data_IF_409730533180
#
_entry.id   IF_409730533180
#
_cell.length_a   1.000
_cell.length_b   1.000
_cell.length_c   1.000
_cell.angle_alpha   90.00
_cell.angle_beta   90.00
_cell.angle_gamma   90.00
#
_symmetry.space_group_name_H-M   'P 1'
#
loop_
_entity.id
_entity.type
_entity.pdbx_description
1 polymer ?
#
# COMPACT_ATOMS: atom_id res chain seq x y z
N UNK A 1 1.03 30.01 -69.69
CA UNK A 1 0.70 28.67 -69.94
C UNK A 1 0.30 28.84 -68.31
N UNK A 2 -1.14 28.21 -68.48
CA UNK A 2 -1.97 28.00 -66.98
C UNK A 2 -1.38 26.64 -66.64
N UNK A 3 -0.91 26.19 -65.74
CA UNK A 3 -0.56 25.25 -64.99
C UNK A 3 -2.08 24.47 -64.46
N UNK A 4 -2.20 23.43 -64.58
CA UNK A 4 -3.24 22.75 -64.24
C UNK A 4 -3.13 22.61 -63.01
N UNK A 5 -3.90 22.98 -62.22
CA UNK A 5 -4.52 22.86 -60.50
C UNK A 5 -4.34 21.21 -60.25
N UNK A 6 -4.47 20.45 -60.51
CA UNK A 6 -4.28 18.86 -60.21
C UNK A 6 -2.79 18.63 -60.42
N UNK A 7 -2.35 18.90 -61.85
CA UNK A 7 -0.85 18.64 -62.22
C UNK A 7 0.40 19.71 -61.09
N UNK A 8 -0.09 20.75 -60.24
CA UNK A 8 0.69 21.29 -58.98
C UNK A 8 -0.08 20.75 -57.75
N UNK A 9 -0.83 20.12 -57.68
CA UNK A 9 -1.25 19.31 -56.40
C UNK A 9 -0.26 17.47 -56.58
N UNK A 10 -0.29 17.33 -57.40
CA UNK A 10 0.62 16.55 -57.52
C UNK A 10 2.26 16.16 -57.62
N UNK A 11 2.28 17.65 -58.31
CA UNK A 11 3.69 18.39 -57.78
C UNK A 11 3.97 17.86 -56.16
N UNK A 12 2.82 18.91 -55.38
CA UNK A 12 3.37 19.05 -53.69
C UNK A 12 3.43 17.69 -53.23
N UNK A 13 2.34 16.84 -53.74
CA UNK A 13 2.27 15.38 -53.46
C UNK A 13 3.41 14.42 -53.09
N UNK A 14 4.45 15.02 -54.47
CA UNK A 14 5.92 13.99 -54.33
C UNK A 14 6.50 14.09 -53.10
N UNK A 15 6.43 15.50 -52.25
CA UNK A 15 7.46 15.47 -51.35
C UNK A 15 6.92 15.66 -50.28
N UNK A 16 5.62 15.34 -49.87
CA UNK A 16 4.57 15.04 -49.07
C UNK A 16 4.63 13.63 -48.22
N UNK A 17 5.82 13.22 -47.68
CA UNK A 17 5.58 12.08 -46.79
C UNK A 17 5.25 12.04 -45.47
N UNK A 18 4.46 11.11 -44.94
CA UNK A 18 4.00 11.09 -43.41
C UNK A 18 5.53 10.94 -42.67
N UNK A 19 5.45 12.21 -41.88
CA UNK A 19 7.36 11.32 -41.14
C UNK A 19 6.52 10.56 -40.02
N UNK A 20 6.81 9.23 -39.69
CA UNK A 20 6.99 8.67 -38.52
C UNK A 20 8.01 9.02 -37.34
N UNK A 21 6.83 9.21 -36.50
CA UNK A 21 7.80 10.02 -34.61
C UNK A 21 9.14 9.01 -34.47
N UNK A 22 10.79 9.59 -35.24
CA UNK A 22 11.74 8.51 -35.35
C UNK A 22 12.63 8.80 -33.76
N UNK A 23 12.10 9.13 -32.77
CA UNK A 23 12.53 9.52 -31.66
C UNK A 23 12.84 8.18 -30.97
N UNK A 24 14.64 7.99 -31.27
CA UNK A 24 15.07 6.75 -30.49
C UNK A 24 16.21 7.67 -29.37
N UNK A 25 15.58 8.25 -28.55
CA UNK A 25 16.01 8.64 -27.15
C UNK A 25 16.26 7.30 -26.21
N UNK A 26 17.68 7.13 -25.91
CA UNK A 26 17.53 6.27 -24.84
C UNK A 26 17.39 6.90 -23.58
N UNK A 27 17.33 7.16 -22.89
CA UNK A 27 16.82 7.13 -21.29
C UNK A 27 18.07 6.13 -20.33
N UNK A 28 19.36 6.24 -19.83
CA UNK A 28 19.90 5.45 -19.07
C UNK A 28 19.38 5.69 -17.69
N UNK A 29 18.84 4.76 -17.20
CA UNK A 29 18.88 5.12 -15.69
C UNK A 29 19.45 5.41 -14.35
N UNK A 30 18.88 6.66 -13.87
CA UNK A 30 19.99 7.27 -12.52
C UNK A 30 19.53 6.04 -11.93
N UNK A 31 20.43 4.67 -11.42
CA UNK A 31 20.14 3.98 -10.05
C UNK A 31 20.95 4.74 -8.72
N UNK A 32 19.55 5.07 -8.08
CA UNK A 32 19.63 5.68 -6.11
C UNK A 32 20.75 4.66 -5.84
N UNK A 33 21.55 3.80 -5.66
CA UNK A 33 22.33 2.57 -5.19
C UNK A 33 23.66 3.14 -5.68
N UNK A 34 24.37 3.90 -4.51
CA UNK A 34 25.88 3.56 -4.20
C UNK A 34 25.99 2.13 -4.79
N UNK A 35 27.10 1.92 -5.15
CA UNK A 35 27.98 0.78 -5.74
C UNK A 35 27.45 -0.82 -4.99
N UNK A 36 27.06 -1.14 -6.07
CA UNK A 36 26.97 -2.75 -5.52
C UNK A 36 27.41 -2.91 -7.47
N UNK A 37 28.88 -3.49 -7.93
CA UNK A 37 28.92 -3.99 -8.81
C UNK A 37 28.19 -5.23 -9.66
N UNK A 38 27.54 -5.03 -10.71
CA UNK A 38 27.27 -6.05 -11.41
C UNK A 38 26.30 -7.14 -10.99
N UNK A 39 24.98 -7.40 -11.83
CA UNK A 39 24.86 -8.37 -12.32
C UNK A 39 23.97 -7.97 -13.38
N UNK A 40 24.24 -8.48 -14.75
CA UNK A 40 23.69 -8.77 -15.74
C UNK A 40 22.74 -9.60 -15.70
N UNK A 41 21.30 -9.45 -15.53
CA UNK A 41 20.45 -10.60 -16.13
C UNK A 41 18.86 -9.55 -16.75
N UNK A 42 18.62 -9.64 -17.70
CA UNK A 42 17.92 -9.91 -18.58
C UNK A 42 16.63 -10.31 -17.97
N UNK A 43 15.65 -9.49 -17.04
CA UNK A 43 14.36 -9.51 -16.63
C UNK A 43 13.98 -7.75 -16.09
N UNK A 44 12.82 -7.45 -17.00
CA UNK A 44 11.96 -6.46 -17.03
C UNK A 44 11.17 -6.99 -15.47
N UNK A 45 11.69 -6.74 -14.29
CA UNK A 45 10.96 -6.29 -13.12
C UNK A 45 10.99 -5.12 -12.92
N UNK A 46 9.78 -4.90 -12.11
CA UNK A 46 9.35 -3.06 -11.70
C UNK A 46 11.03 -2.90 -10.94
N UNK A 47 11.12 -1.83 -11.32
CA UNK A 47 12.12 -0.85 -10.77
C UNK A 47 12.03 -0.72 -9.66
N UNK A 48 13.33 -0.50 -8.58
CA UNK A 48 13.24 -0.87 -7.60
C UNK A 48 12.19 -0.10 -6.54
N UNK A 49 10.98 -0.85 -6.72
CA UNK A 49 9.78 -0.77 -6.24
C UNK A 49 9.77 -0.22 -4.48
N UNK A 50 9.34 1.10 -4.09
CA UNK A 50 8.75 1.19 -2.99
C UNK A 50 8.84 0.44 -1.87
N UNK A 51 9.62 -0.65 -1.44
CA UNK A 51 9.34 -1.84 -0.90
C UNK A 51 7.95 -1.93 0.53
N UNK A 52 7.46 -0.90 0.30
CA UNK A 52 5.67 -0.41 1.08
C UNK A 52 5.01 -0.66 -0.10
N UNK A 53 5.41 -0.34 -1.52
CA UNK A 53 4.17 -0.82 -2.74
C UNK A 53 4.49 -1.70 -3.15
N UNK A 54 5.36 -2.90 -2.89
CA UNK A 54 5.55 -4.36 -3.13
C UNK A 54 4.79 -4.38 -1.89
N UNK A 55 4.79 -4.32 -0.67
CA UNK A 55 3.95 -4.63 0.92
C UNK A 55 2.52 -4.91 0.63
N UNK A 56 2.05 -3.58 0.12
CA UNK A 56 0.82 -3.32 0.03
C UNK A 56 -0.12 -4.14 -1.56
N UNK A 57 1.00 -4.51 -2.09
CA UNK A 57 0.61 -5.01 -3.44
C UNK A 57 0.28 -6.65 -3.11
N UNK A 58 1.41 -7.11 -2.85
CA UNK A 58 1.43 -8.44 -1.59
C UNK A 58 0.55 -8.77 -1.08
N UNK A 59 0.05 -8.10 -0.11
CA UNK A 59 -0.91 -8.06 0.96
C UNK A 59 -2.67 -7.94 0.37
N UNK A 60 -2.79 -6.95 -0.53
CA UNK A 60 -3.95 -7.07 -1.43
C UNK A 60 -4.30 -8.86 -2.19
N UNK A 61 -2.95 -9.12 -2.66
CA UNK A 61 -3.15 -10.47 -3.14
C UNK A 61 -3.33 -11.44 -2.32
N UNK A 62 -2.61 -11.63 -1.64
CA UNK A 62 -2.91 -12.29 0.03
C UNK A 62 -4.62 -12.13 0.23
N UNK A 63 -5.22 -11.14 0.88
CA UNK A 63 -6.47 -10.63 1.11
C UNK A 63 -7.70 -11.04 0.00
N UNK A 64 -7.18 -11.27 -0.98
CA UNK A 64 -8.26 -11.46 -1.96
C UNK A 64 -8.45 -13.10 -2.40
N UNK A 65 -7.19 -13.40 -2.29
CA UNK A 65 -7.12 -15.11 -2.37
C UNK A 65 -7.62 -15.33 -0.79
N UNK A 66 -7.67 -14.87 0.10
CA UNK A 66 -8.22 -15.65 1.31
C UNK A 66 -10.22 -15.52 0.94
N UNK A 67 -10.47 -14.27 0.64
CA UNK A 67 -12.20 -13.78 0.00
C UNK A 67 -12.34 -15.00 -0.59
N UNK A 68 -11.38 -15.06 -1.68
CA UNK A 68 -12.16 -15.97 -2.33
C UNK A 68 -12.27 -17.53 -2.08
N UNK A 69 -11.48 -18.02 -1.56
CA UNK A 69 -11.18 -19.18 -0.66
C UNK A 69 -12.55 -19.47 0.28
N UNK A 70 -12.86 -18.44 1.06
CA UNK A 70 -14.09 -18.69 1.34
C UNK A 70 -15.24 -18.24 1.14
N UNK A 71 -15.17 -17.97 -0.09
CA UNK A 71 -16.43 -17.90 -1.38
C UNK A 71 -16.45 -19.50 -1.80
N UNK A 72 -15.41 -19.89 -2.57
CA UNK A 72 -15.40 -21.26 -2.95
C UNK A 72 -15.83 -22.33 -2.01
N UNK A 73 -15.23 -22.02 -0.61
CA UNK A 73 -15.75 -22.72 0.74
C UNK A 73 -17.43 -23.10 0.80
N UNK A 74 -17.71 -21.64 1.02
CA UNK A 74 -19.07 -21.59 0.93
C UNK A 74 -20.25 -22.49 -0.36
N UNK A 75 -19.52 -22.66 -1.33
CA UNK A 75 -20.01 -23.34 -2.56
C UNK A 75 -19.85 -24.60 -2.68
N UNK A 76 -19.23 -25.05 -1.72
CA UNK A 76 -18.73 -26.69 -1.84
C UNK A 76 -17.58 -26.89 -2.56
N UNK A 77 -17.05 -26.18 -3.30
CA UNK A 77 -16.15 -26.55 -4.24
C UNK A 77 -14.57 -26.72 -3.65
N UNK A 78 -14.53 -27.79 -2.91
CA UNK A 78 -13.40 -28.63 -2.30
C UNK A 78 -12.32 -28.28 -3.17
N UNK A 79 -12.40 -29.12 -4.39
CA UNK A 79 -11.07 -28.83 -4.92
C UNK A 79 -10.63 -27.66 -5.53
N UNK A 80 -11.18 -26.81 -5.54
CA UNK A 80 -11.03 -25.44 -5.57
C UNK A 80 -10.22 -24.80 -4.53
N UNK A 81 -11.20 -25.44 -3.16
CA UNK A 81 -10.77 -24.64 -1.97
C UNK A 81 -9.15 -25.16 -1.69
N UNK A 82 -8.89 -26.62 -1.87
CA UNK A 82 -7.75 -27.08 -1.86
C UNK A 82 -6.44 -26.30 -3.08
N UNK A 83 -7.12 -26.29 -4.10
CA UNK A 83 -5.81 -25.75 -5.10
C UNK A 83 -5.60 -24.12 -4.89
N UNK A 84 -7.01 -23.41 -4.34
CA UNK A 84 -6.01 -22.24 -3.54
C UNK A 84 -5.48 -22.18 -2.64
N UNK A 85 -5.83 -22.99 -1.10
CA UNK A 85 -5.03 -22.89 -0.36
C UNK A 85 -3.37 -23.01 -0.12
N UNK A 86 -3.39 -24.25 -1.28
CA UNK A 86 -1.82 -24.37 -1.65
C UNK A 86 -1.33 -23.07 -2.19
N UNK A 87 -1.97 -22.61 -3.34
CA UNK A 87 -1.48 -21.02 -3.75
C UNK A 87 -1.34 -19.82 -2.67
N UNK A 88 -1.70 -19.81 -1.74
CA UNK A 88 -2.59 -18.89 -1.00
C UNK A 88 -0.84 -19.31 -0.07
N UNK A 89 -0.69 -20.18 0.35
CA UNK A 89 0.59 -20.91 0.93
C UNK A 89 2.12 -20.24 0.43
N UNK A 90 1.87 -20.45 -0.39
CA UNK A 90 2.72 -20.09 -1.80
C UNK A 90 3.26 -18.36 -1.98
N UNK A 91 1.96 -17.74 -1.71
CA UNK A 91 1.90 -16.28 -1.95
C UNK A 91 2.48 -16.24 -0.69
N UNK A 92 1.80 -16.12 0.79
CA UNK A 92 2.11 -15.99 2.08
C UNK A 92 3.69 -16.31 2.45
N UNK A 93 4.59 -17.39 2.06
CA UNK A 93 5.92 -17.94 2.12
C UNK A 93 6.42 -16.33 1.53
N UNK A 94 6.03 -16.48 -0.22
CA UNK A 94 7.38 -15.73 -0.58
C UNK A 94 7.05 -13.96 -0.18
N UNK A 95 5.91 -13.83 0.51
CA UNK A 95 5.48 -12.08 1.22
C UNK A 95 6.83 -11.64 2.01
N UNK A 96 6.43 -13.50 3.04
CA UNK A 96 7.18 -13.66 4.74
C UNK A 96 9.23 -13.80 3.52
N UNK A 97 9.26 -14.24 3.09
CA UNK A 97 10.73 -13.99 2.78
C UNK A 97 10.97 -13.27 2.49
N UNK A 98 10.29 -12.23 1.11
CA UNK A 98 11.02 -10.85 1.00
C UNK A 98 10.78 -9.93 1.61
N UNK A 99 9.75 -10.05 2.75
CA UNK A 99 10.09 -8.86 3.81
C UNK A 99 10.97 -9.34 4.81
N UNK A 100 11.38 -10.42 5.22
CA UNK A 100 12.36 -10.62 5.85
C UNK A 100 13.85 -10.41 5.60
N UNK A 101 13.73 -10.61 4.05
CA UNK A 101 15.64 -10.45 3.68
C UNK A 101 15.31 -8.91 3.53
N UNK A 102 14.24 -7.99 3.19
CA UNK A 102 14.46 -6.44 3.41
C UNK A 102 14.59 -5.65 5.09
N UNK A 103 13.78 -6.30 5.80
CA UNK A 103 13.72 -6.16 6.92
C UNK A 103 14.77 -7.03 8.28
N UNK A 104 15.92 -6.30 7.51
CA UNK A 104 17.64 -6.83 9.18
C UNK A 104 16.97 -6.46 10.21
N UNK A 105 16.33 -6.12 10.92
CA UNK A 105 15.84 -6.59 12.30
C UNK A 105 14.25 -6.61 12.65
N UNK A 106 13.78 -8.10 12.14
CA UNK A 106 12.53 -8.78 12.82
C UNK A 106 12.15 -8.29 14.16
N UNK A 107 11.17 -7.93 14.75
CA UNK A 107 10.96 -7.85 15.68
C UNK A 107 10.49 -9.46 16.68
N UNK A 108 10.94 -9.93 17.97
CA UNK A 108 10.71 -10.73 18.18
C UNK A 108 8.58 -11.55 17.83
N UNK A 109 8.16 -10.39 18.04
CA UNK A 109 6.41 -10.35 17.79
C UNK A 109 6.30 -10.50 16.24
N UNK A 110 6.83 -9.52 15.13
CA UNK A 110 6.61 -10.40 14.18
C UNK A 110 7.37 -11.55 13.79
N UNK A 111 8.19 -12.30 14.24
CA UNK A 111 8.79 -13.35 14.20
C UNK A 111 7.80 -14.55 14.80
N UNK A 112 7.25 -14.02 15.63
CA UNK A 112 6.42 -15.27 16.37
C UNK A 112 5.22 -15.19 15.32
N UNK A 113 4.60 -14.24 15.20
CA UNK A 113 3.20 -14.22 13.89
C UNK A 113 3.40 -14.46 12.34
N UNK A 114 4.68 -14.56 11.72
CA UNK A 114 5.23 -15.27 11.13
C UNK A 114 4.83 -16.72 11.36
N UNK A 115 5.62 -16.95 12.12
CA UNK A 115 5.93 -18.49 12.42
C UNK A 115 3.92 -19.18 12.47
N UNK A 116 3.05 -18.45 13.41
CA UNK A 116 1.61 -18.88 13.45
C UNK A 116 1.26 -18.84 11.76
N UNK A 117 1.24 -17.56 11.23
CA UNK A 117 0.63 -18.11 9.54
C UNK A 117 1.16 -18.93 8.76
N UNK A 118 2.54 -18.84 8.88
CA UNK A 118 2.78 -20.33 8.23
C UNK A 118 2.56 -21.96 8.67
N UNK A 119 2.14 -22.01 9.96
CA UNK A 119 1.61 -22.93 11.02
C UNK A 119 -0.04 -23.05 10.15
N UNK A 120 -0.80 -22.12 10.18
CA UNK A 120 -2.18 -22.14 9.94
C UNK A 120 -1.83 -22.23 8.18
N UNK A 121 -1.48 -21.40 7.89
CA UNK A 121 -0.91 -21.98 6.06
C UNK A 121 -1.09 -23.50 5.29
N UNK A 122 -0.26 -24.00 6.29
CA UNK A 122 -0.09 -25.97 6.39
C UNK A 122 -1.36 -26.71 6.97
N UNK A 123 -1.72 -26.00 7.87
CA UNK A 123 -2.51 -26.39 8.23
C UNK A 123 -3.77 -26.72 7.28
N UNK A 124 -4.00 -25.65 7.14
CA UNK A 124 -5.17 -25.19 6.36
C UNK A 124 -4.86 -26.23 4.84
N UNK A 125 -3.82 -26.38 4.36
CA UNK A 125 -3.70 -26.71 3.10
C UNK A 125 -3.81 -28.72 3.60
N UNK A 126 -3.47 -29.11 4.91
CA UNK A 126 -3.56 -30.65 4.61
C UNK A 126 -5.55 -30.77 5.36
N UNK A 127 -6.14 -30.12 5.93
CA UNK A 127 -6.73 -30.59 6.18
C UNK A 127 -7.98 -30.15 5.01
N UNK A 128 -7.58 -29.05 3.69
CA UNK A 128 -8.52 -28.89 2.64
C UNK A 128 -7.93 -30.23 1.66
N UNK A 129 -6.56 -30.60 1.83
CA UNK A 129 -6.53 -31.73 1.25
C UNK A 129 -7.23 -33.36 1.81
N UNK A 130 -7.25 -33.50 2.89
CA UNK A 130 -8.56 -34.67 3.37
C UNK A 130 -9.49 -34.46 2.95
N UNK A 131 -10.49 -33.10 2.94
CA UNK A 131 -11.37 -33.07 1.92
C UNK A 131 -11.87 -33.34 0.98
N UNK A 132 -10.85 -33.97 -0.18
CA UNK A 132 -10.87 -34.48 -1.00
C UNK A 132 -11.03 -35.82 -0.85
N UNK A 133 -10.63 -36.68 -0.09
CA UNK A 133 -10.85 -37.76 -0.35
C UNK A 133 -12.31 -38.63 0.89
N UNK A 134 -13.13 -37.36 1.39
CA UNK A 134 -13.91 -37.70 2.36
C UNK A 134 -15.05 -37.99 1.35
N UNK A 135 -15.64 -39.21 0.93
CA UNK A 135 -17.28 -39.33 0.66
C UNK A 135 -18.14 -39.02 1.77
N UNK A 136 -18.30 -38.80 2.67
CA UNK A 136 -19.50 -39.07 3.96
C UNK A 136 -19.95 -37.49 3.81
N UNK A 137 -21.05 -37.32 3.35
CA UNK A 137 -21.14 -35.78 3.40
C UNK A 137 -21.40 -35.21 4.98
N UNK A 138 -21.94 -35.81 5.68
CA UNK A 138 -21.75 -35.45 7.42
C UNK A 138 -20.62 -35.34 7.74
N UNK A 139 -19.69 -35.92 7.51
CA UNK A 139 -17.91 -35.57 7.89
C UNK A 139 -17.50 -33.85 6.98
N UNK A 140 -17.96 -33.90 6.03
CA UNK A 140 -17.46 -32.99 5.15
C UNK A 140 -18.13 -31.55 5.77
N UNK A 141 -19.74 -31.80 5.92
CA UNK A 141 -20.04 -30.41 6.46
C UNK A 141 -19.03 -30.33 7.78
N UNK A 142 -18.93 -30.94 9.15
CA UNK A 142 -17.61 -30.76 10.64
C UNK A 142 -16.71 -30.02 9.65
N UNK A 143 -15.94 -30.51 8.49
CA UNK A 143 -15.11 -30.28 8.16
C UNK A 143 -15.06 -28.76 7.43
N UNK A 144 -16.28 -28.95 7.07
CA UNK A 144 -16.58 -27.58 6.46
C UNK A 144 -16.21 -26.39 7.89
N UNK A 145 -16.68 -26.07 8.69
CA UNK A 145 -17.00 -25.60 9.81
C UNK A 145 -15.32 -25.41 10.29
N UNK A 146 -14.74 -26.61 10.72
CA UNK A 146 -13.68 -26.87 10.21
C UNK A 146 -12.28 -25.71 9.70
N UNK A 147 -12.42 -25.75 8.42
CA UNK A 147 -11.56 -25.21 6.96
C UNK A 147 -12.23 -23.92 7.51
N UNK A 148 -13.09 -23.41 7.54
CA UNK A 148 -13.73 -22.58 7.74
C UNK A 148 -13.31 -21.09 9.30
N UNK A 149 -13.30 -22.04 10.03
CA UNK A 149 -12.25 -21.81 11.50
C UNK A 149 -10.71 -21.71 10.71
N UNK A 150 -10.03 -22.20 10.62
CA UNK A 150 -8.36 -22.28 9.89
C UNK A 150 -8.43 -21.16 8.61
N UNK A 151 -9.26 -20.88 8.16
CA UNK A 151 -9.01 -19.91 6.90
C UNK A 151 -9.28 -17.97 7.98
N UNK A 152 -10.40 -18.21 8.77
CA UNK A 152 -10.31 -16.74 9.80
C UNK A 152 -9.63 -16.78 10.29
N UNK A 153 -8.64 -17.64 11.27
CA UNK A 153 -7.77 -17.50 12.23
C UNK A 153 -6.11 -17.48 11.10
N UNK A 154 -6.01 -18.09 10.07
CA UNK A 154 -5.23 -17.20 9.00
C UNK A 154 -4.58 -15.71 8.56
N UNK A 155 -6.52 -15.39 8.28
CA UNK A 155 -6.70 -13.99 7.88
C UNK A 155 -6.25 -13.38 8.98
N UNK A 156 -6.79 -13.93 10.34
CA UNK A 156 -6.20 -13.37 11.66
C UNK A 156 -4.48 -12.86 11.27
N UNK A 157 -4.31 -13.78 11.77
CA UNK A 157 -2.36 -13.96 11.45
C UNK A 157 -2.01 -12.87 10.75
N UNK A 158 -2.55 -13.34 9.15
CA UNK A 158 -2.11 -12.07 8.12
C UNK A 158 -2.06 -10.76 8.20
N UNK A 159 -3.19 -10.82 8.72
CA UNK A 159 -3.59 -9.22 9.03
C UNK A 159 -2.77 -8.61 10.08
N UNK A 160 -2.97 -9.00 10.90
CA UNK A 160 -1.24 -8.69 12.14
C UNK A 160 -0.12 -8.11 11.67
N UNK A 161 0.46 -9.54 11.34
CA UNK A 161 1.75 -9.47 10.42
C UNK A 161 1.62 -8.42 9.40
N UNK A 162 0.91 -7.94 8.27
CA UNK A 162 0.69 -6.81 7.50
C UNK A 162 0.84 -5.53 8.59
N UNK A 163 -0.40 -5.56 9.72
CA UNK A 163 -0.01 -4.21 10.15
C UNK A 163 1.44 -4.24 11.03
N UNK A 164 1.77 -4.67 11.40
CA UNK A 164 3.22 -4.70 11.92
C UNK A 164 4.34 -4.04 10.83
N UNK A 165 4.07 -5.01 10.01
CA UNK A 165 5.06 -4.57 8.84
C UNK A 165 4.47 -3.25 7.96
N UNK A 166 3.62 -2.44 7.94
CA UNK A 166 3.16 -1.29 7.64
C UNK A 166 3.80 -0.35 8.75
N UNK A 167 3.21 -0.45 10.04
CA UNK A 167 3.57 0.27 11.09
C UNK A 167 4.80 0.67 11.07
N UNK A 168 5.67 -0.56 10.87
CA UNK A 168 7.30 -0.36 11.01
C UNK A 168 8.04 0.93 9.92
N UNK A 169 7.17 0.61 8.93
CA UNK A 169 7.84 1.43 7.24
C UNK A 169 6.90 2.60 7.78
N UNK A 170 5.77 3.18 7.96
CA UNK A 170 5.25 4.42 8.76
C UNK A 170 6.48 5.13 9.57
N UNK A 171 6.89 4.51 10.28
CA UNK A 171 7.94 4.70 11.79
C UNK A 171 8.43 4.94 10.73
N UNK A 172 9.38 4.42 9.89
CA UNK A 172 10.06 4.75 9.18
C UNK A 172 10.84 5.85 8.53
N UNK A 173 9.29 6.31 7.87
CA UNK A 173 8.96 7.46 7.29
C UNK A 173 8.87 8.50 8.12
N UNK A 174 7.83 8.58 9.04
CA UNK A 174 8.08 9.86 10.21
C UNK A 174 9.18 10.01 11.04
N UNK A 175 10.04 8.69 11.29
CA UNK A 175 11.04 9.23 11.30
C UNK A 175 12.42 9.73 10.83
N UNK A 176 12.11 9.31 9.90
CA UNK A 176 12.87 10.31 8.46
C UNK A 176 12.79 11.51 8.11
N UNK A 177 11.20 11.98 8.54
CA UNK A 177 10.64 13.46 8.04
C UNK A 177 10.56 14.60 9.40
N UNK A 178 11.24 13.62 10.84
CA UNK A 178 11.85 14.30 12.04
C UNK A 178 13.15 14.41 12.07
N UNK A 179 14.12 13.93 11.36
CA UNK A 179 15.42 13.62 11.41
C UNK A 179 15.51 14.68 10.30
N UNK A 180 15.26 15.02 9.49
CA UNK A 180 15.57 15.41 7.74
C UNK A 180 15.87 16.91 7.81
N UNK A 181 17.29 17.54 7.70
CA UNK A 181 17.05 18.81 7.35
C UNK A 181 17.13 19.40 6.26
N UNK A 182 17.02 18.29 5.28
CA UNK A 182 16.91 18.51 3.96
C UNK A 182 15.63 18.73 3.16
N UNK A 183 15.82 19.58 1.96
CA UNK A 183 14.10 19.87 1.29
C UNK A 183 13.68 18.72 0.53
N UNK A 184 14.81 17.91 -0.32
CA UNK A 184 14.44 16.46 -1.11
C UNK A 184 14.12 15.75 -0.47
N UNK A 185 14.78 15.33 0.87
CA UNK A 185 14.15 14.32 1.42
C UNK A 185 13.33 14.12 2.00
N UNK A 186 12.82 15.47 2.61
CA UNK A 186 11.25 15.41 3.88
C UNK A 186 10.32 15.60 2.58
N UNK A 187 10.97 16.39 1.19
CA UNK A 187 9.35 16.52 -0.07
C UNK A 187 9.21 14.71 -0.40
N UNK A 188 10.27 14.07 -0.60
CA UNK A 188 10.18 12.39 -1.24
C UNK A 188 9.32 11.62 0.44
N UNK A 189 9.83 12.12 1.44
CA UNK A 189 9.06 11.31 2.66
C UNK A 189 7.88 11.54 2.66
N UNK A 190 7.47 12.97 3.04
CA UNK A 190 6.19 13.46 2.57
C UNK A 190 5.13 13.29 1.75
N UNK A 191 5.87 12.95 0.34
CA UNK A 191 5.41 12.44 -0.79
C UNK A 191 4.81 10.99 -0.48
N UNK A 192 6.11 10.10 -0.11
CA UNK A 192 5.24 8.45 0.45
C UNK A 192 4.63 8.35 1.06
N UNK A 193 4.49 9.51 2.01
CA UNK A 193 3.70 9.25 3.68
C UNK A 193 2.14 10.12 2.98
N UNK A 194 1.60 10.64 1.68
CA UNK A 194 0.54 11.00 1.16
C UNK A 194 0.05 10.07 0.11
N UNK A 195 0.94 9.22 -0.41
CA UNK A 195 0.69 7.99 -1.07
C UNK A 195 0.10 7.06 -0.27
N UNK A 196 0.49 6.67 0.99
CA UNK A 196 -0.15 6.00 1.69
C UNK A 196 -1.29 6.14 2.18
N UNK A 197 -1.69 8.04 2.61
CA UNK A 197 -3.09 8.47 2.67
C UNK A 197 -3.70 7.88 1.73
N UNK A 198 -3.80 7.31 0.44
CA UNK A 198 -4.70 7.42 -0.73
C UNK A 198 -5.15 5.89 -0.68
N UNK A 199 -4.40 5.05 -0.15
CA UNK A 199 -4.43 3.71 0.01
C UNK A 199 -5.88 3.27 1.04
N UNK A 200 -6.34 4.17 1.97
CA UNK A 200 -7.38 4.17 2.73
C UNK A 200 -7.46 4.53 4.08
N UNK A 201 -8.32 4.13 5.24
CA UNK A 201 -8.43 4.56 6.27
C UNK A 201 -7.34 4.00 7.19
N UNK A 202 -7.27 2.57 6.96
CA UNK A 202 -6.77 2.03 8.36
C UNK A 202 -4.88 2.73 7.80
N UNK A 203 -4.03 3.07 6.58
CA UNK A 203 -3.07 3.57 6.92
C UNK A 203 -3.16 4.79 6.98
N UNK A 204 -3.83 5.73 6.80
CA UNK A 204 -4.55 7.14 8.23
C UNK A 204 -4.30 6.86 9.33
N UNK A 205 -5.27 5.46 10.01
CA UNK A 205 -4.79 5.35 11.37
C UNK A 205 -3.58 4.88 11.75
N UNK A 206 -2.79 4.18 11.18
CA UNK A 206 -1.31 3.94 11.35
C UNK A 206 -0.59 5.26 11.40
N UNK A 207 -0.99 5.98 10.54
CA UNK A 207 0.60 7.11 10.03
C UNK A 207 0.01 8.19 11.45
N UNK A 208 -1.61 8.60 12.26
CA UNK A 208 -1.78 8.82 13.01
C UNK A 208 -1.40 8.51 14.35
N UNK A 209 -0.92 7.12 14.62
CA UNK A 209 -0.93 6.12 15.59
C UNK A 209 0.44 6.53 15.44
N UNK A 210 1.38 6.39 14.85
CA UNK A 210 2.98 6.81 15.04
C UNK A 210 3.29 7.96 14.74
N UNK A 211 2.47 8.91 15.34
CA UNK A 211 3.20 10.42 15.42
C UNK A 211 3.32 11.37 14.17
N UNK A 212 2.76 11.10 12.95
CA UNK A 212 3.14 11.56 11.33
C UNK A 212 2.12 13.04 11.28
N UNK A 213 1.14 13.19 12.15
CA UNK A 213 0.61 14.36 12.40
C UNK A 213 1.64 15.38 12.94
N UNK A 214 2.17 14.63 13.89
CA UNK A 214 3.15 15.83 14.71
C UNK A 214 4.66 16.16 14.23
N UNK A 215 4.84 15.05 13.15
CA UNK A 215 6.16 15.39 12.21
C UNK A 215 5.97 16.21 10.77
N UNK A 216 4.34 16.27 10.34
CA UNK A 216 3.81 16.73 9.34
C UNK A 216 4.08 18.61 9.96
N UNK A 217 3.17 18.89 11.19
CA UNK A 217 3.27 19.75 11.99
C UNK A 217 4.52 20.09 11.92
N UNK A 218 5.70 19.75 12.56
CA UNK A 218 7.43 20.45 12.47
C UNK A 218 7.59 20.77 11.32
N UNK A 219 7.02 20.23 10.14
CA UNK A 219 7.45 20.72 8.82
C UNK A 219 6.77 22.15 8.18
N UNK A 220 5.70 22.24 8.72
CA UNK A 220 4.69 23.28 8.57
C UNK A 220 4.79 24.85 9.63
N UNK A 221 6.14 24.71 10.42
CA UNK A 221 6.48 25.16 11.40
C UNK A 221 7.68 25.91 10.80
N UNK A 222 9.02 25.18 10.30
CA UNK A 222 10.02 25.29 9.62
C UNK A 222 10.39 26.08 8.57
N UNK A 223 10.88 27.55 8.48
CA UNK A 223 10.25 28.17 7.22
C UNK A 223 11.26 27.79 6.41
N UNK A 224 12.33 27.18 6.21
CA UNK A 224 13.28 26.31 5.25
C UNK A 224 12.22 25.73 4.56
N UNK A 225 11.15 25.12 4.89
CA UNK A 225 10.07 23.96 4.62
C UNK A 225 9.10 25.09 3.61
N UNK A 226 8.98 25.83 3.63
CA UNK A 226 7.11 26.81 3.09
C UNK A 226 7.05 26.21 1.95
N UNK A 227 8.24 25.68 1.08
CA UNK A 227 7.67 24.73 -0.55
C UNK A 227 6.75 23.41 0.05
N UNK A 228 6.85 23.24 1.26
CA UNK A 228 6.27 21.83 1.15
C UNK A 228 5.31 21.99 2.29
N UNK A 229 4.89 23.05 2.68
CA UNK A 229 3.57 23.60 3.38
C UNK A 229 2.60 22.70 2.32
N UNK A 230 1.91 22.73 1.10
CA UNK A 230 1.14 22.79 0.54
C UNK A 230 0.78 21.13 0.53
N UNK A 231 1.90 20.19 0.16
CA UNK A 231 1.93 18.57 -0.09
C UNK A 231 1.69 18.34 2.12
N UNK A 232 2.35 19.22 2.79
CA UNK A 232 2.39 18.79 3.94
C UNK A 232 0.99 18.88 4.86
N UNK A 233 0.14 20.05 4.40
CA UNK A 233 -0.79 20.00 4.63
C UNK A 233 -2.18 19.09 4.09
N UNK A 234 -2.10 18.77 2.84
CA UNK A 234 -2.92 18.02 2.19
C UNK A 234 -2.35 16.58 2.63
N UNK A 235 -1.81 16.21 3.19
CA UNK A 235 -1.48 15.27 3.66
C UNK A 235 -1.81 14.71 5.11
N UNK A 236 -1.52 15.73 5.98
CA UNK A 236 -2.99 16.13 7.25
C UNK A 236 -3.95 15.93 7.45
N UNK A 237 -4.58 16.66 5.85
CA UNK A 237 -5.90 16.82 5.67
C UNK A 237 -6.87 15.50 5.50
N UNK A 238 -5.58 14.27 4.50
CA UNK A 238 -5.66 13.61 4.10
C UNK A 238 -5.87 12.43 5.87
N UNK A 239 -4.89 12.61 6.40
CA UNK A 239 -4.99 11.48 7.75
C UNK A 239 -6.07 12.03 8.73
N UNK A 240 -6.65 13.47 8.38
CA UNK A 240 -7.90 13.52 9.24
C UNK A 240 -8.77 13.14 8.82
N UNK A 241 -9.15 12.36 7.85
CA UNK A 241 -10.47 11.44 7.84
C UNK A 241 -10.67 10.37 8.60
N UNK A 242 -9.92 10.13 9.50
CA UNK A 242 -10.08 9.08 10.62
C UNK A 242 -9.89 9.87 12.34
N UNK A 243 -10.64 9.45 13.34
CA UNK A 243 -11.10 9.75 14.12
C UNK A 243 -9.46 10.18 14.91
N UNK A 244 -8.68 9.25 14.85
CA UNK A 244 -7.13 9.13 15.71
C UNK A 244 -6.18 10.67 15.04
N UNK A 245 -6.69 10.85 13.78
CA UNK A 245 -5.63 12.15 12.72
C UNK A 245 -6.24 13.55 13.60
N UNK A 246 -7.87 13.18 13.86
CA UNK A 246 -8.26 14.61 14.42
C UNK A 246 -8.23 14.77 16.05
N UNK A 247 -7.91 13.64 16.82
CA UNK A 247 -7.40 13.63 18.09
C UNK A 247 -5.86 14.25 18.12
N UNK A 248 -5.32 13.39 17.56
CA UNK A 248 -3.52 13.71 17.21
C UNK A 248 -3.65 15.44 16.45
N UNK A 249 -4.38 15.67 15.83
CA UNK A 249 -4.56 17.33 15.37
C UNK A 249 -4.91 18.50 16.47
N UNK A 250 -5.84 17.74 17.44
CA UNK A 250 -6.32 18.66 18.69
C UNK A 250 -5.40 18.53 19.82
N UNK A 251 -4.36 17.62 20.00
CA UNK A 251 -3.52 17.48 21.12
C UNK A 251 -2.25 18.68 20.72
N UNK A 252 -2.02 18.48 19.08
CA UNK A 252 -1.03 19.83 18.76
C UNK A 252 -1.91 20.83 18.74
N UNK A 253 -2.81 21.59 18.38
CA UNK A 253 -3.62 22.76 18.23
C UNK A 253 -3.52 23.18 20.11
N UNK A 254 -4.28 22.22 20.80
CA UNK A 254 -3.98 22.86 22.53
C UNK A 254 -2.42 23.02 23.17
N UNK A 255 -1.26 22.36 22.34
CA UNK A 255 0.04 22.28 22.97
C UNK A 255 0.62 23.59 22.04
N UNK A 256 -0.13 24.19 20.84
CA UNK A 256 0.44 25.29 20.12
C UNK A 256 -0.34 26.92 20.95
N UNK A 257 -1.21 26.69 21.24
CA UNK A 257 -2.47 27.49 22.11
C UNK A 257 -1.60 27.31 23.48
N UNK A 258 -1.22 26.94 23.94
CA UNK A 258 -0.63 27.13 25.76
C UNK A 258 0.97 28.11 24.92
N UNK A 259 1.30 27.97 23.72
CA UNK A 259 2.47 28.58 23.21
C UNK A 259 2.78 29.91 22.83
N UNK A 260 1.02 30.16 22.62
CA UNK A 260 0.92 31.86 22.16
C UNK A 260 1.40 32.37 20.65
N UNK A 261 1.36 30.67 19.97
CA UNK A 261 1.19 31.36 18.57
C UNK A 261 0.08 31.41 18.00
N UNK A 262 -0.92 32.07 17.94
CA UNK A 262 -2.60 32.70 17.42
C UNK A 262 -2.41 32.93 16.08
N UNK A 263 -0.75 33.50 15.57
CA UNK A 263 -0.58 33.97 14.27
C UNK A 263 -1.19 33.05 12.79
N UNK A 264 -0.97 31.75 13.41
CA UNK A 264 -0.79 31.09 12.32
C UNK A 264 -2.09 30.33 11.75
N UNK A 265 -2.34 29.97 13.52
CA UNK A 265 -4.08 29.30 13.27
C UNK A 265 -5.53 29.57 12.51
N UNK A 266 -5.50 31.39 12.80
CA UNK A 266 -6.44 31.79 12.49
C UNK A 266 -5.83 32.12 10.78
N UNK A 267 -5.67 31.42 10.30
CA UNK A 267 -5.24 31.24 8.30
C UNK A 267 -5.93 29.79 8.07
N UNK A 268 -6.28 28.88 9.08
CA UNK A 268 -6.94 27.90 8.83
C UNK A 268 -8.59 27.91 8.25
N UNK A 269 -9.29 28.52 9.62
CA UNK A 269 -10.44 28.43 9.87
C UNK A 269 -11.36 29.06 9.08
N UNK A 270 -10.64 29.80 7.80
CA UNK A 270 -11.47 30.55 6.87
C UNK A 270 -11.62 30.03 5.81
N UNK A 271 -11.19 28.53 5.47
CA UNK A 271 -11.13 27.86 4.09
C UNK A 271 -12.89 26.82 4.37
N UNK A 272 -13.83 26.59 3.74
CA UNK A 272 -14.64 25.84 4.15
C UNK A 272 -14.07 24.64 3.25
N UNK A 273 -13.57 23.74 3.90
CA UNK A 273 -13.79 22.16 3.52
C UNK A 273 -15.36 21.81 3.20
N UNK A 274 -15.45 22.13 1.68
CA UNK A 274 -16.93 21.74 0.97
C UNK A 274 -16.67 20.36 0.73
N UNK A 275 -18.03 19.76 1.25
CA UNK A 275 -18.51 18.53 0.98
C UNK A 275 -18.17 17.56 -0.11
N UNK A 276 -18.02 16.17 -0.28
CA UNK A 276 -18.19 15.29 -0.77
C UNK A 276 -17.21 13.91 -0.25
N UNK A 277 -17.31 13.37 0.77
CA UNK A 277 -16.65 12.27 1.24
C UNK A 277 -17.76 11.49 1.65
N UNK A 278 -19.02 11.20 1.12
CA UNK A 278 -19.64 10.25 1.09
C UNK A 278 -19.43 9.41 0.41
N UNK A 279 -19.81 8.04 0.34
CA UNK A 279 -19.34 6.95 -0.42
C UNK A 279 -17.80 6.29 -1.05
N UNK A 280 -16.94 5.68 -0.16
CA UNK A 280 -15.94 4.76 -0.70
C UNK A 280 -15.55 3.70 1.06
N UNK A 281 -16.16 2.61 0.59
CA UNK A 281 -16.11 1.75 1.72
C UNK A 281 -16.98 1.46 3.15
N UNK A 282 -18.05 1.58 3.20
CA UNK A 282 -19.00 0.73 3.12
C UNK A 282 -19.01 -0.50 2.26
N UNK A 283 -17.87 -1.81 2.91
CA UNK A 283 -18.02 -3.22 2.14
C UNK A 283 -16.50 -3.78 2.26
N UNK A 284 -17.01 -4.11 3.77
CA UNK A 284 -16.32 -6.13 4.51
C UNK A 284 -17.24 -6.31 5.16
N UNK A 285 -18.35 -7.23 5.09
CA UNK A 285 -19.59 -7.47 6.27
C UNK A 285 -18.94 -7.78 7.62
N UNK A 286 -19.07 -6.91 8.79
CA UNK A 286 -18.97 -7.42 10.37
C UNK A 286 -19.04 -8.92 10.43
N UNK A 287 -19.84 -9.56 9.42
CA UNK A 287 -20.36 -10.89 9.80
C UNK A 287 -19.15 -12.16 10.14
N UNK A 288 -17.62 -11.52 9.79
CA UNK A 288 -16.46 -12.54 9.89
C UNK A 288 -15.72 -11.93 11.00
N UNK A 289 -16.29 -10.84 11.90
CA UNK A 289 -15.18 -10.72 13.12
C UNK A 289 -16.49 -11.71 14.56
N UNK A 290 -16.29 -13.04 14.02
CA UNK A 290 -16.17 -14.06 15.35
C UNK A 290 -15.69 -15.07 14.83
#
# INVERSE_FOLDING_TARGET
MQVDSVQRWMEDLKLMTECECMCVLQAKPISLEEDAQGDLILAGGPGPGDPLQLLLKRGWVISTELRRIGQKLAQDRWARVHSMSVRLTCHARSMVSEYSAVSRSSSQEMGQVEKLLMEKCSELSAVTERCLQVENEHVLKSMKACVSETLSTLGQHFGQLLELALTREVQALVRKIDASDNIYTTESTTGNLFSLTQEGAPLCRIIAKEGGVVALFKVCRQDSFRCLYPQALRTLASICCVEEGVHQLEKVRVQLAGRGLRSQVGRWEKRPLGGHLGLFMEQVPESLLF
#
